data_IF_843973590338
#
_entry.id   IF_843973590338
#
_cell.length_a   1.000
_cell.length_b   1.000
_cell.length_c   1.000
_cell.angle_alpha   90.00
_cell.angle_beta   90.00
_cell.angle_gamma   90.00
#
_symmetry.space_group_name_H-M   'P 1'
#
loop_
_entity.id
_entity.type
_entity.pdbx_description
1 polymer ?
#
# COMPACT_ATOMS: atom_id res chain seq x y z
N UNK A 1 1.24 11.11 -5.92
CA UNK A 1 0.69 9.77 -4.93
C UNK A 1 2.25 9.51 -4.17
N UNK A 2 2.31 9.24 -2.78
CA UNK A 2 3.64 8.77 -2.02
C UNK A 2 4.03 7.50 -1.35
N UNK A 3 4.74 6.87 -1.03
CA UNK A 3 5.03 5.67 -0.36
C UNK A 3 5.24 6.17 0.99
N UNK A 4 4.78 5.98 2.10
CA UNK A 4 5.06 5.71 3.37
C UNK A 4 5.57 4.97 4.44
N UNK A 5 6.33 4.70 4.92
CA UNK A 5 7.23 3.50 5.85
C UNK A 5 6.38 3.78 6.97
N UNK A 6 5.84 2.65 7.49
CA UNK A 6 4.90 2.45 8.74
C UNK A 6 5.63 2.29 10.18
N UNK A 7 5.39 3.46 10.87
CA UNK A 7 5.91 3.63 12.02
C UNK A 7 4.73 3.03 13.29
N UNK A 8 5.61 1.53 13.96
CA UNK A 8 5.14 1.48 15.10
C UNK A 8 5.86 1.35 16.30
N UNK A 9 5.16 1.67 16.93
CA UNK A 9 5.78 2.39 18.23
C UNK A 9 7.20 3.16 18.10
N UNK A 10 7.38 4.39 17.34
CA UNK A 10 8.14 5.02 16.89
C UNK A 10 9.11 4.39 15.45
N UNK A 11 9.08 2.78 15.63
CA UNK A 11 10.11 2.34 14.71
C UNK A 11 9.43 2.55 13.44
N UNK A 12 10.22 2.89 12.36
CA UNK A 12 9.87 2.61 10.86
C UNK A 12 10.03 1.10 10.47
N UNK A 13 8.85 0.20 10.31
CA UNK A 13 9.46 -1.39 9.40
C UNK A 13 9.72 -0.86 8.76
N UNK A 14 10.62 -1.91 7.93
CA UNK A 14 11.27 -1.44 6.52
C UNK A 14 10.72 -2.60 5.70
N UNK A 15 9.35 -3.57 5.87
CA UNK A 15 8.61 -4.37 5.07
C UNK A 15 7.33 -3.93 5.35
N UNK A 16 7.07 -3.02 5.85
CA UNK A 16 5.85 -2.01 5.84
C UNK A 16 5.57 -0.79 5.50
N UNK A 17 4.50 -0.50 4.67
CA UNK A 17 4.26 0.80 4.22
C UNK A 17 2.28 1.02 3.41
N UNK A 18 2.67 2.38 3.49
CA UNK A 18 1.34 2.84 3.21
C UNK A 18 1.42 3.60 1.76
N UNK A 19 0.24 3.50 1.06
CA UNK A 19 0.52 4.52 -0.59
C UNK A 19 -0.53 5.61 0.23
N UNK A 20 -0.26 6.57 0.37
CA UNK A 20 -0.39 8.40 0.39
C UNK A 20 -1.10 9.00 -0.78
N UNK A 21 -1.94 9.36 -0.87
CA UNK A 21 -2.83 10.33 -1.93
C UNK A 21 -3.98 11.50 -1.23
N UNK A 22 -3.21 12.80 -1.64
CA UNK A 22 -3.01 14.15 -1.03
C UNK A 22 -2.71 13.62 0.54
N UNK A 23 -3.50 14.01 1.62
CA UNK A 23 -3.59 13.53 3.23
C UNK A 23 -4.19 12.02 3.50
N UNK A 24 -4.78 11.15 2.24
CA UNK A 24 -5.20 10.39 2.63
C UNK A 24 -4.61 9.04 2.86
N UNK A 25 -4.38 7.72 3.33
CA UNK A 25 -3.78 6.69 3.44
C UNK A 25 -4.61 5.61 2.70
N UNK A 26 -4.39 5.38 1.16
CA UNK A 26 -5.47 4.56 0.87
C UNK A 26 -5.06 2.97 0.21
N UNK A 27 -4.00 2.49 0.81
CA UNK A 27 -3.61 1.43 0.68
C UNK A 27 -2.42 1.37 1.88
N UNK A 28 -1.91 -0.56 1.96
CA UNK A 28 -0.94 -0.49 2.72
C UNK A 28 -0.17 -2.15 2.41
N UNK A 29 1.31 -1.92 2.27
CA UNK A 29 2.04 -3.03 1.82
C UNK A 29 2.48 -3.69 2.71
N UNK A 30 2.81 -5.24 3.17
CA UNK A 30 3.55 -5.34 4.26
C UNK A 30 3.66 -6.84 3.80
N UNK A 31 5.04 -7.31 4.51
CA UNK A 31 5.49 -8.67 4.58
C UNK A 31 4.91 -9.45 5.45
N UNK A 32 4.54 -10.74 5.11
CA UNK A 32 4.18 -11.96 5.86
C UNK A 32 5.27 -12.20 6.63
N UNK A 33 5.63 -12.24 7.50
CA UNK A 33 6.79 -12.54 8.81
C UNK A 33 6.10 -13.93 9.40
N UNK A 34 5.28 -14.48 9.63
CA UNK A 34 4.69 -16.03 9.94
C UNK A 34 3.86 -16.47 9.40
N UNK A 35 3.86 -17.82 9.75
CA UNK A 35 2.68 -18.96 9.04
C UNK A 35 3.29 -19.52 7.31
N UNK A 36 2.28 -20.26 6.94
CA UNK A 36 2.42 -21.09 5.80
C UNK A 36 2.36 -19.58 4.34
N UNK A 37 2.59 -18.73 4.55
CA UNK A 37 2.64 -17.72 3.54
C UNK A 37 3.83 -16.65 4.02
N UNK A 38 4.67 -16.73 5.05
CA UNK A 38 6.18 -16.50 4.85
C UNK A 38 6.81 -16.57 3.79
N UNK A 39 7.17 -14.69 3.89
CA UNK A 39 8.14 -14.41 2.52
C UNK A 39 7.38 -14.01 1.81
N UNK A 40 5.97 -13.89 1.46
CA UNK A 40 5.01 -13.18 0.74
C UNK A 40 4.30 -11.92 0.99
N UNK A 41 4.36 -11.32 0.04
CA UNK A 41 3.41 -9.64 0.46
C UNK A 41 2.39 -9.45 0.36
N UNK A 42 1.46 -8.93 1.17
CA UNK A 42 -0.22 -8.96 1.61
C UNK A 42 -0.03 -7.56 1.16
N UNK A 43 -0.82 -6.89 0.46
CA UNK A 43 -2.19 -6.07 -0.16
C UNK A 43 -3.45 -5.16 0.27
N UNK A 44 -3.45 -4.08 0.50
CA UNK A 44 -4.74 -3.76 1.56
C UNK A 44 -5.04 -2.93 0.37
N UNK A 45 -6.12 -2.67 -0.27
CA UNK A 45 -6.76 -1.24 -1.06
C UNK A 45 -7.86 -1.05 0.36
N UNK A 46 -7.52 0.11 0.76
CA UNK A 46 -8.78 1.18 1.93
C UNK A 46 -9.56 1.97 1.74
N UNK A 47 -9.84 2.14 0.01
CA UNK A 47 -11.15 2.86 -0.53
C UNK A 47 -12.37 1.87 -1.25
N UNK A 48 -13.04 2.41 -0.84
CA UNK A 48 -14.69 1.77 -1.43
C UNK A 48 -14.44 1.78 -3.28
N UNK A 49 -14.64 0.10 -3.41
CA UNK A 49 -14.93 -0.88 -2.94
C UNK A 49 -13.40 -1.71 -2.52
N UNK A 50 -13.33 -1.87 -1.50
CA UNK A 50 -12.22 -2.54 -0.79
C UNK A 50 -11.56 -3.58 -1.67
N UNK A 51 -10.55 -3.47 -1.67
CA UNK A 51 -9.77 -4.86 -2.13
C UNK A 51 -8.80 -5.38 -1.29
N UNK A 52 -8.12 -6.76 -1.34
CA UNK A 52 -6.46 -7.29 -0.86
C UNK A 52 -6.29 -8.14 -1.81
N UNK A 53 -5.03 -8.63 -1.22
CA UNK A 53 -4.21 -9.56 -2.41
C UNK A 53 -2.98 -9.89 -1.57
N UNK A 54 -2.01 -10.99 -2.55
CA UNK A 54 -0.77 -10.85 -2.09
C UNK A 54 0.19 -11.16 -3.93
N UNK A 55 1.21 -10.92 -3.62
CA UNK A 55 2.15 -10.83 -4.48
C UNK A 55 3.84 -11.68 -4.10
N UNK A 56 4.31 -11.87 -4.75
CA UNK A 56 5.81 -12.20 -4.41
C UNK A 56 6.78 -11.42 -4.12
N UNK A 57 6.63 -10.43 -4.69
CA UNK A 57 7.47 -9.03 -4.49
C UNK A 57 6.71 -7.75 -3.34
N UNK A 58 7.62 -7.03 -3.40
CA UNK A 58 7.22 -5.75 -2.52
C UNK A 58 6.50 -5.10 -3.64
N UNK A 59 7.06 -4.82 -5.02
CA UNK A 59 6.95 -3.83 -5.97
C UNK A 59 5.85 -4.51 -6.50
N UNK A 60 5.49 -5.46 -7.16
CA UNK A 60 4.66 -5.70 -7.27
C UNK A 60 3.05 -5.38 -6.48
N UNK A 61 3.45 -6.26 -5.11
CA UNK A 61 2.09 -5.22 -4.32
C UNK A 61 1.98 -3.97 -4.18
N UNK A 62 3.14 -3.70 -4.55
CA UNK A 62 2.67 -1.47 -4.66
C UNK A 62 2.34 -1.39 -5.85
N UNK A 63 2.69 -2.05 -7.05
CA UNK A 63 2.64 -1.43 -8.41
C UNK A 63 0.61 -1.53 -8.55
N UNK A 64 0.15 -3.08 -8.34
CA UNK A 64 -1.17 -3.23 -8.10
C UNK A 64 -1.82 -2.19 -7.00
N UNK A 65 -1.97 -1.65 -5.82
CA UNK A 65 -1.80 -0.67 -4.98
C UNK A 65 -1.88 0.76 -5.80
N UNK A 66 -0.58 1.40 -6.64
CA UNK A 66 -0.49 2.48 -7.81
C UNK A 66 -1.73 2.24 -8.75
N UNK A 67 -1.67 1.27 -9.53
CA UNK A 67 -2.83 1.01 -10.17
C UNK A 67 -4.36 1.26 -9.38
N UNK A 68 -4.52 0.84 -8.77
CA UNK A 68 -5.80 1.06 -8.20
C UNK A 68 -5.83 2.81 -7.94
N UNK A 69 -5.17 3.06 -7.28
CA UNK A 69 -5.19 4.85 -6.97
C UNK A 69 -5.35 5.58 -8.41
N UNK A 70 -4.47 5.14 -9.37
CA UNK A 70 -5.24 5.76 -10.98
C UNK A 70 -6.66 5.49 -11.31
N UNK A 71 -6.71 4.22 -11.27
CA UNK A 71 -8.17 4.06 -11.18
C UNK A 71 -8.93 4.80 -10.49
N UNK A 72 -8.97 5.15 -9.47
CA UNK A 72 -9.46 5.05 -8.64
C UNK A 72 -9.53 6.64 -8.27
N UNK A 73 -8.78 7.62 -8.55
CA UNK A 73 -8.28 9.37 -8.37
C UNK A 73 -8.34 9.54 -9.67
N UNK A 74 -8.11 8.99 -11.15
CA UNK A 74 -7.76 9.68 -12.31
C UNK A 74 -6.60 10.54 -12.22
N UNK A 75 -6.67 11.65 -13.25
CA UNK A 75 -5.91 12.72 -13.13
C UNK A 75 -5.81 13.52 -11.85
N UNK A 76 -6.92 13.54 -11.26
CA UNK A 76 -6.36 14.48 -9.39
C UNK A 76 -5.55 13.97 -8.37
N UNK A 77 -4.52 13.37 -9.15
CA UNK A 77 -3.15 13.29 -8.08
C UNK A 77 -2.07 14.49 -8.30
N UNK A 78 -2.43 15.06 -9.00
CA UNK A 78 -1.85 16.69 -9.03
C UNK A 78 -2.07 18.02 -8.34
N UNK A 79 -3.67 17.64 -7.45
CA UNK A 79 -4.52 18.68 -7.26
C UNK A 79 -3.48 19.17 -5.93
N UNK A 80 -3.04 20.42 -5.75
CA UNK A 80 -2.53 20.38 -4.13
C UNK A 80 -4.06 21.20 -3.72
N UNK A 81 -4.52 20.46 -2.44
CA UNK A 81 -5.33 20.95 -1.44
C UNK A 81 -4.90 22.34 -0.63
#
# INVERSE_FOLDING_TARGET
MKWRRTVIAGEARPDDGCLVVGTRIVARVYRNTHGPSTGTWQWFWQMYPSASGRADTKEAAKEECERRARQHFGDRLNDPA
#
